data_IF_838828651840
#
_entry.id   IF_838828651840
#
_cell.length_a   1.000
_cell.length_b   1.000
_cell.length_c   1.000
_cell.angle_alpha   90.00
_cell.angle_beta   90.00
_cell.angle_gamma   90.00
#
_symmetry.space_group_name_H-M   'P 1'
#
loop_
_entity.id
_entity.type
_entity.pdbx_description
1 polymer ?
#
# COMPACT_ATOMS: atom_id res chain seq x y z
N UNK A 1 -24.54 28.45 12.97
CA UNK A 1 -23.45 28.56 12.41
C UNK A 1 -21.91 27.36 12.24
N UNK A 2 -21.61 26.65 11.51
CA UNK A 2 -21.04 25.49 11.40
C UNK A 2 -19.56 26.18 11.96
N UNK A 3 -18.76 25.25 12.45
CA UNK A 3 -17.34 24.35 12.18
C UNK A 3 -17.12 23.99 12.94
N UNK A 4 -16.55 22.36 13.39
CA UNK A 4 -16.07 21.73 13.83
C UNK A 4 -15.05 21.15 12.81
N UNK A 5 -14.03 21.85 12.61
CA UNK A 5 -13.01 20.93 11.20
C UNK A 5 -11.57 21.21 12.16
N UNK A 6 -11.44 19.71 11.14
CA UNK A 6 -10.13 18.96 11.49
C UNK A 6 -9.70 18.39 12.73
N UNK A 7 -9.94 17.05 13.12
CA UNK A 7 -9.09 16.25 13.80
C UNK A 7 -7.88 16.04 12.61
N UNK A 8 -6.90 16.93 12.57
CA UNK A 8 -5.44 16.48 11.73
C UNK A 8 -4.82 15.83 12.78
N UNK A 9 -4.61 14.43 12.59
CA UNK A 9 -3.69 13.79 13.43
C UNK A 9 -2.17 13.48 13.02
N UNK A 10 -1.59 14.01 13.76
CA UNK A 10 -0.34 14.32 13.79
C UNK A 10 0.39 12.76 13.25
N UNK A 11 0.42 12.32 12.46
CA UNK A 11 1.23 11.07 11.75
C UNK A 11 2.69 11.29 12.29
N UNK A 12 3.26 10.65 13.45
CA UNK A 12 4.53 10.50 13.42
C UNK A 12 5.10 10.07 12.49
N UNK A 13 6.76 10.12 12.68
CA UNK A 13 7.72 10.18 11.30
C UNK A 13 7.64 8.74 11.27
N UNK A 14 8.10 7.84 12.12
CA UNK A 14 7.94 6.25 12.61
C UNK A 14 6.61 5.33 11.81
N UNK A 15 5.61 6.14 11.40
CA UNK A 15 4.27 5.91 11.09
C UNK A 15 4.64 6.00 9.20
N UNK A 16 5.05 6.97 8.84
CA UNK A 16 6.05 7.41 7.33
C UNK A 16 6.57 6.27 7.09
N UNK A 17 8.16 6.23 7.75
CA UNK A 17 8.80 5.18 7.37
C UNK A 17 8.25 3.91 7.02
N UNK A 18 7.40 3.36 7.93
CA UNK A 18 6.74 2.09 7.44
C UNK A 18 5.59 2.19 6.43
N UNK A 19 5.21 2.84 6.07
CA UNK A 19 4.29 3.41 5.10
C UNK A 19 5.08 3.02 3.64
N UNK A 20 6.12 3.91 4.00
CA UNK A 20 7.25 3.96 2.53
C UNK A 20 7.52 2.53 2.42
N UNK A 21 8.20 1.58 3.48
CA UNK A 21 8.33 0.44 3.50
C UNK A 21 7.42 -0.38 2.83
N UNK A 22 6.50 -0.08 3.46
CA UNK A 22 5.09 -1.03 2.52
C UNK A 22 4.88 -0.70 1.23
N UNK A 23 4.83 0.58 0.75
CA UNK A 23 4.82 0.84 -0.44
C UNK A 23 6.03 0.65 -1.48
N UNK A 24 6.58 0.77 -1.09
CA UNK A 24 8.29 -0.39 -1.64
C UNK A 24 7.84 -1.79 -2.07
N UNK A 25 7.73 -2.56 -0.59
CA UNK A 25 7.53 -3.42 -0.91
C UNK A 25 6.09 -4.26 -1.91
N UNK A 26 5.13 -3.52 -2.01
CA UNK A 26 4.10 -3.27 -2.61
C UNK A 26 4.80 -3.53 -4.42
N UNK A 27 5.31 -2.12 -4.84
CA UNK A 27 5.91 -2.00 -5.64
C UNK A 27 6.84 -2.84 -6.64
N UNK A 28 7.84 -3.38 -5.71
CA UNK A 28 8.58 -4.28 -6.35
C UNK A 28 7.98 -5.80 -6.58
N UNK A 29 6.72 -6.28 -5.48
CA UNK A 29 6.24 -7.70 -5.71
C UNK A 29 5.15 -7.42 -7.00
N UNK A 30 4.79 -6.04 -7.55
CA UNK A 30 3.93 -6.31 -8.52
C UNK A 30 4.31 -5.71 -9.96
N UNK A 31 5.85 -5.33 -9.84
CA UNK A 31 6.59 -5.30 -11.11
C UNK A 31 7.17 -6.90 -11.62
N UNK A 32 7.77 -7.48 -10.15
CA UNK A 32 8.00 -8.76 -10.59
C UNK A 32 6.75 -9.92 -10.78
N UNK A 33 5.77 -9.85 -10.42
CA UNK A 33 4.29 -10.53 -10.84
C UNK A 33 4.74 -10.03 -12.32
N UNK A 34 4.20 -8.59 -12.60
CA UNK A 34 3.63 -8.51 -14.32
C UNK A 34 4.61 -9.46 -15.12
N UNK A 35 6.18 -8.79 -14.52
CA UNK A 35 7.29 -9.59 -15.11
C UNK A 35 7.31 -11.44 -15.51
N UNK A 36 6.53 -11.90 -14.30
CA UNK A 36 6.71 -13.16 -14.54
C UNK A 36 4.86 -13.61 -15.14
N UNK A 37 4.01 -13.02 -14.94
CA UNK A 37 2.60 -13.47 -15.31
C UNK A 37 2.30 -12.64 -16.52
N UNK A 38 2.77 -10.97 -16.99
CA UNK A 38 1.73 -10.18 -17.77
C UNK A 38 1.05 -9.50 -16.26
N UNK A 39 0.67 -8.39 -17.08
CA UNK A 39 -0.23 -7.49 -16.60
C UNK A 39 -1.75 -7.89 -16.45
N UNK A 40 -2.55 -8.39 -17.13
CA UNK A 40 -3.72 -8.98 -17.00
C UNK A 40 -4.49 -10.18 -16.12
N UNK A 41 -3.26 -10.93 -16.29
CA UNK A 41 -2.70 -11.94 -15.71
C UNK A 41 -2.87 -11.61 -14.16
N UNK A 42 -2.23 -10.82 -13.46
CA UNK A 42 -1.93 -10.53 -11.88
C UNK A 42 -2.63 -9.72 -11.49
N UNK A 43 -3.37 -10.06 -10.31
CA UNK A 43 -4.23 -9.52 -9.29
C UNK A 43 -4.07 -8.79 -7.95
N UNK A 44 -4.52 -7.44 -7.60
CA UNK A 44 -4.22 -6.68 -6.87
C UNK A 44 -4.08 -7.54 -5.19
N UNK A 45 -4.97 -8.29 -5.40
CA UNK A 45 -5.22 -9.97 -4.55
C UNK A 45 -3.97 -10.68 -4.54
N UNK A 46 -3.18 -11.15 -5.05
CA UNK A 46 -2.25 -11.57 -5.51
C UNK A 46 -0.74 -10.85 -5.33
N UNK A 47 -0.79 -9.90 -5.43
CA UNK A 47 0.54 -8.91 -4.90
C UNK A 47 0.19 -8.52 -3.55
N UNK A 48 -0.72 -8.16 -3.08
CA UNK A 48 -1.24 -8.26 -1.80
C UNK A 48 -0.59 -9.54 -0.89
N UNK A 49 -0.79 -10.76 -1.49
CA UNK A 49 -0.59 -11.95 -0.70
C UNK A 49 1.06 -12.24 -0.98
N UNK A 50 1.57 -12.08 -1.95
CA UNK A 50 2.75 -12.00 -2.04
C UNK A 50 3.82 -11.19 -1.25
N UNK A 51 3.41 -10.18 -1.32
CA UNK A 51 3.97 -9.12 -0.72
C UNK A 51 4.00 -9.39 1.27
N UNK A 52 2.98 -9.95 1.35
CA UNK A 52 2.81 -10.05 2.91
C UNK A 52 1.86 -9.36 3.44
N UNK A 53 0.84 -8.68 2.62
CA UNK A 53 -0.10 -7.22 2.82
C UNK A 53 -1.44 -7.57 3.22
N UNK A 54 -1.95 -6.54 3.75
CA UNK A 54 -3.60 -6.83 3.88
C UNK A 54 -3.74 -5.75 2.74
N UNK A 55 -4.93 -6.00 1.92
CA UNK A 55 -6.10 -5.55 1.02
C UNK A 55 -6.27 -3.77 1.35
N UNK A 56 -6.64 -3.63 2.52
CA UNK A 56 -6.95 -2.27 2.95
C UNK A 56 -8.83 -2.82 3.20
N UNK A 57 -8.76 -2.38 4.40
CA UNK A 57 -10.42 -2.36 4.16
C UNK A 57 -11.08 -0.84 3.86
#
# INVERSE_FOLDING_TARGET
>A
MVKEEKNVQENKPAKAAKSEQTRTLILETALRLFAERGYDRTTMRAIAQEAGVSVGN
#
